data_IF_172896932869
#
_entry.id   IF_172896932869
#
_cell.length_a   1.000
_cell.length_b   1.000
_cell.length_c   1.000
_cell.angle_alpha   90.00
_cell.angle_beta   90.00
_cell.angle_gamma   90.00
#
_symmetry.space_group_name_H-M   'P 1'
#
loop_
_entity.id
_entity.type
_entity.pdbx_description
1 polymer ?
#
# COMPACT_ATOMS: atom_id res chain seq x y z
N UNK A 1 16.21 11.40 7.28
CA UNK A 1 14.78 12.12 6.59
C UNK A 1 13.76 12.68 7.33
N UNK A 2 13.64 13.78 6.74
CA UNK A 2 11.92 14.66 7.25
C UNK A 2 10.89 13.73 6.99
N UNK A 3 9.98 13.73 7.53
CA UNK A 3 8.46 13.40 7.91
C UNK A 3 7.54 13.86 9.05
N UNK A 4 6.19 14.01 9.16
CA UNK A 4 5.64 13.99 9.95
C UNK A 4 5.17 12.63 10.95
N UNK A 5 6.03 11.77 10.72
CA UNK A 5 6.38 10.47 11.77
C UNK A 5 7.09 10.92 12.95
N UNK A 6 6.37 10.50 13.83
CA UNK A 6 7.82 10.16 15.16
C UNK A 6 8.94 9.58 15.06
N UNK A 7 10.03 9.95 15.66
CA UNK A 7 11.30 8.71 15.11
C UNK A 7 11.21 7.63 16.33
N UNK A 8 10.06 7.69 17.38
CA UNK A 8 9.64 6.51 18.15
C UNK A 8 9.16 5.41 17.27
N UNK A 9 8.43 5.72 16.19
CA UNK A 9 6.99 4.82 15.67
C UNK A 9 8.02 4.72 14.54
N UNK A 10 8.99 5.06 13.52
CA UNK A 10 9.76 4.35 12.76
C UNK A 10 10.66 5.13 12.18
N UNK A 11 12.06 4.72 12.07
CA UNK A 11 13.27 4.79 11.27
C UNK A 11 13.05 4.69 9.71
N UNK A 12 13.38 5.69 9.11
CA UNK A 12 13.07 5.88 7.67
C UNK A 12 14.71 5.98 6.86
N UNK A 13 15.13 4.99 6.58
CA UNK A 13 16.22 4.41 5.81
C UNK A 13 15.84 4.99 4.70
N UNK A 14 15.79 6.90 4.12
CA UNK A 14 15.73 7.01 2.90
C UNK A 14 16.50 8.41 2.90
N UNK A 15 17.32 8.61 1.84
CA UNK A 15 17.94 10.07 1.42
C UNK A 15 16.85 11.29 1.46
N UNK A 16 16.88 11.98 2.07
CA UNK A 16 16.38 13.37 1.98
C UNK A 16 16.63 14.04 0.83
N UNK A 17 15.68 14.23 -0.31
CA UNK A 17 16.01 14.81 -1.92
C UNK A 17 14.84 15.76 -1.61
N UNK A 18 14.70 16.58 -0.43
CA UNK A 18 13.36 17.88 -0.49
C UNK A 18 14.37 19.01 -1.60
N UNK A 19 13.99 19.34 -2.42
CA UNK A 19 14.43 20.58 -3.00
C UNK A 19 15.90 20.33 -4.64
N UNK A 20 15.68 18.96 -4.23
CA UNK A 20 16.65 18.38 -4.96
C UNK A 20 15.96 18.04 -6.26
N UNK A 21 14.94 18.04 -6.43
CA UNK A 21 13.93 17.74 -7.63
C UNK A 21 12.92 18.09 -7.69
N UNK A 22 12.48 18.59 -9.55
CA UNK A 22 11.23 19.49 -9.62
C UNK A 22 10.52 18.55 -9.74
N UNK A 23 9.22 17.94 -9.29
CA UNK A 23 8.04 16.82 -9.64
C UNK A 23 7.18 17.54 -10.72
N UNK A 24 7.49 16.69 -11.44
CA UNK A 24 6.67 16.66 -13.12
C UNK A 24 5.29 16.19 -13.02
N UNK A 25 4.46 16.86 -14.21
CA UNK A 25 3.18 16.90 -14.01
C UNK A 25 2.60 15.35 -15.10
N UNK A 26 1.57 15.17 -15.08
CA UNK A 26 1.53 13.34 -15.63
C UNK A 26 2.16 13.47 -17.08
N UNK A 27 1.33 14.43 -17.57
CA UNK A 27 1.49 14.13 -19.34
C UNK A 27 3.36 14.12 -19.57
N UNK A 28 4.31 15.39 -19.10
CA UNK A 28 5.43 15.21 -19.17
C UNK A 28 6.14 13.93 -18.41
N UNK A 29 5.80 13.16 -17.91
CA UNK A 29 6.05 12.09 -16.87
C UNK A 29 5.48 10.81 -18.14
N UNK A 30 4.61 10.74 -18.51
CA UNK A 30 3.95 10.03 -19.23
C UNK A 30 4.63 9.84 -20.62
N UNK A 31 4.79 10.58 -21.27
CA UNK A 31 6.06 11.19 -22.29
C UNK A 31 7.59 10.24 -22.08
N UNK A 32 7.88 10.87 -20.68
CA UNK A 32 9.27 10.34 -20.66
C UNK A 32 8.94 8.62 -20.63
N UNK A 33 8.27 8.11 -19.23
CA UNK A 33 7.79 6.95 -19.40
C UNK A 33 8.04 5.89 -20.81
N UNK A 34 7.49 6.63 -21.85
CA UNK A 34 7.12 6.43 -22.94
C UNK A 34 8.56 5.92 -23.51
N UNK A 35 9.18 7.16 -23.52
CA UNK A 35 10.79 7.14 -24.13
C UNK A 35 11.69 6.43 -23.43
N UNK A 36 11.26 5.42 -22.07
CA UNK A 36 11.96 4.66 -21.90
C UNK A 36 12.74 4.68 -20.55
N UNK A 37 11.97 6.13 -19.85
CA UNK A 37 12.75 6.49 -18.74
C UNK A 37 11.66 5.80 -17.11
N UNK A 38 12.54 5.27 -16.46
CA UNK A 38 12.13 4.54 -15.35
C UNK A 38 10.95 5.52 -14.34
N UNK A 39 10.14 4.92 -14.25
CA UNK A 39 8.89 5.72 -13.54
C UNK A 39 9.73 6.18 -11.92
N UNK A 40 10.59 5.67 -11.51
CA UNK A 40 11.33 5.86 -10.18
C UNK A 40 12.34 7.53 -10.24
N UNK A 41 12.54 7.24 -11.76
CA UNK A 41 13.60 8.50 -11.84
C UNK A 41 13.22 10.35 -12.38
N UNK A 42 11.91 9.96 -11.32
CA UNK A 42 11.27 11.24 -11.57
C UNK A 42 9.59 11.04 -10.50
N UNK A 43 9.90 12.06 -9.82
CA UNK A 43 8.42 11.94 -9.14
C UNK A 43 7.31 12.87 -9.73
N UNK A 44 5.93 12.32 -9.40
CA UNK A 44 4.58 13.22 -9.54
C UNK A 44 4.52 14.69 -8.94
N UNK A 45 4.13 15.71 -9.50
CA UNK A 45 3.42 16.90 -8.87
C UNK A 45 2.18 16.01 -7.65
N UNK A 46 2.57 16.63 -6.62
CA UNK A 46 1.60 16.20 -5.20
C UNK A 46 0.66 17.55 -5.63
N UNK A 47 -0.12 17.02 -5.13
CA UNK A 47 -1.62 18.17 -5.12
C UNK A 47 -2.59 17.72 -3.78
N UNK A 48 -2.54 19.34 -3.44
CA UNK A 48 -3.27 19.19 -1.68
C UNK A 48 -5.02 18.00 -2.03
N UNK A 49 -5.28 17.65 -1.46
CA UNK A 49 -6.68 16.79 -1.66
C UNK A 49 -8.03 17.98 -1.94
N UNK A 50 -8.76 17.35 -2.74
CA UNK A 50 -10.09 18.89 -2.92
C UNK A 50 -10.77 18.68 -1.37
N UNK A 51 -11.92 19.89 -0.89
CA UNK A 51 -12.49 19.06 0.04
C UNK A 51 -13.41 17.76 -0.62
N UNK A 52 -13.29 17.39 -1.54
CA UNK A 52 -14.37 16.37 -2.00
C UNK A 52 -13.70 14.80 -1.38
N UNK A 53 -11.90 14.77 -1.78
CA UNK A 53 -11.14 13.88 -1.49
C UNK A 53 -11.32 13.52 -0.09
N UNK A 54 -11.22 15.09 0.69
CA UNK A 54 -11.34 14.78 2.30
C UNK A 54 -11.97 14.06 3.00
N UNK A 55 -13.37 14.30 2.23
CA UNK A 55 -14.93 13.76 2.45
C UNK A 55 -15.17 12.16 2.44
N UNK A 56 -14.94 12.29 1.27
CA UNK A 56 -14.76 11.03 0.70
C UNK A 56 -13.54 9.59 1.64
N UNK A 57 -12.81 10.42 2.25
CA UNK A 57 -11.44 9.77 3.04
C UNK A 57 -12.11 9.74 4.85
N UNK A 58 -12.92 10.83 4.75
CA UNK A 58 -13.71 10.66 6.07
C UNK A 58 -14.54 9.53 7.03
N UNK A 59 -15.26 9.24 5.62
CA UNK A 59 -16.54 8.61 5.29
C UNK A 59 -16.26 6.98 5.08
N UNK A 60 -14.93 6.67 4.51
CA UNK A 60 -14.01 5.74 4.61
C UNK A 60 -13.47 5.03 6.05
N UNK A 61 -13.09 6.22 6.46
CA UNK A 61 -12.57 6.32 7.80
C UNK A 61 -13.54 5.54 8.91
N UNK A 62 -15.14 6.32 8.69
CA UNK A 62 -15.82 6.04 9.50
C UNK A 62 -16.58 4.92 9.38
N UNK A 63 -16.52 4.14 8.26
CA UNK A 63 -16.78 2.75 7.48
C UNK A 63 -15.85 2.09 8.10
N UNK A 64 -14.65 1.74 7.77
CA UNK A 64 -14.05 0.73 7.84
C UNK A 64 -12.71 0.77 9.06
N UNK A 65 -12.73 1.83 10.08
CA UNK A 65 -11.97 1.87 11.04
C UNK A 65 -11.89 0.57 11.82
N UNK A 66 -12.79 -0.15 12.06
CA UNK A 66 -13.32 -1.21 12.94
C UNK A 66 -12.88 -2.38 12.31
N UNK A 67 -13.10 -2.59 11.27
CA UNK A 67 -12.61 -3.48 10.05
C UNK A 67 -11.06 -3.92 10.30
N UNK A 68 -10.23 -2.58 9.92
CA UNK A 68 -9.13 -2.50 9.85
C UNK A 68 -8.16 -2.53 10.91
N UNK A 69 -8.97 -2.05 12.47
CA UNK A 69 -8.23 -1.97 13.44
C UNK A 69 -8.24 -4.16 14.17
N UNK A 70 -9.43 -4.70 14.12
CA UNK A 70 -9.90 -5.66 14.12
C UNK A 70 -8.83 -6.24 13.13
N UNK A 71 -8.44 -6.15 11.86
CA UNK A 71 -7.37 -7.14 10.76
C UNK A 71 -6.08 -6.66 11.15
N UNK A 72 -5.37 -5.06 11.55
CA UNK A 72 -4.15 -4.91 12.10
C UNK A 72 -3.88 -5.48 13.56
N UNK A 73 -4.65 -6.45 14.53
CA UNK A 73 -4.53 -7.02 15.70
C UNK A 73 -4.37 -8.34 15.51
N UNK A 74 -5.00 -9.07 14.33
CA UNK A 74 -4.77 -10.28 13.71
C UNK A 74 -3.65 -10.32 13.25
N UNK A 75 -3.21 -8.97 12.42
CA UNK A 75 -1.98 -9.35 11.86
C UNK A 75 -0.95 -9.33 12.84
N UNK A 76 -0.69 -8.76 13.83
CA UNK A 76 -0.25 -8.86 14.94
C UNK A 76 0.19 -9.95 15.88
N UNK A 77 -0.86 -10.74 16.01
CA UNK A 77 -1.01 -11.56 16.48
C UNK A 77 -0.63 -12.42 15.93
N UNK A 78 -0.74 -12.90 14.44
CA UNK A 78 0.04 -13.67 13.51
C UNK A 78 1.79 -13.19 13.31
N UNK A 79 1.92 -12.01 13.35
CA UNK A 79 3.57 -11.72 13.38
C UNK A 79 4.11 -12.47 14.47
N UNK A 80 3.48 -11.82 15.79
CA UNK A 80 4.28 -12.36 17.23
C UNK A 80 4.00 -14.10 17.51
N UNK A 81 3.12 -14.77 16.73
CA UNK A 81 3.20 -15.82 16.28
C UNK A 81 4.18 -16.70 15.77
N UNK A 82 4.50 -16.01 14.95
CA UNK A 82 5.29 -16.57 13.70
C UNK A 82 6.89 -16.00 14.55
N UNK A 83 6.93 -14.91 14.79
CA UNK A 83 8.27 -13.95 15.31
C UNK A 83 8.31 -12.99 16.79
N UNK A 84 8.17 -13.93 17.99
CA UNK A 84 8.39 -13.47 19.18
C UNK A 84 8.93 -12.14 18.77
N UNK A 85 10.08 -11.31 18.20
CA UNK A 85 10.66 -10.47 18.28
C UNK A 85 10.89 -9.95 17.47
N UNK A 86 10.17 -9.56 16.43
CA UNK A 86 10.02 -9.33 15.03
C UNK A 86 10.80 -7.68 14.95
N UNK A 87 11.69 -7.49 14.14
CA UNK A 87 11.77 -6.36 13.28
C UNK A 87 11.17 -6.01 12.14
N UNK A 88 10.17 -5.19 12.65
CA UNK A 88 9.13 -4.36 11.44
C UNK A 88 9.88 -3.58 10.50
N UNK A 89 10.01 -4.07 8.81
CA UNK A 89 10.23 -3.03 7.62
C UNK A 89 9.34 -3.24 7.17
N UNK A 90 8.53 -1.81 6.68
CA UNK A 90 7.70 -1.15 6.10
C UNK A 90 8.38 -1.04 4.62
N UNK A 91 7.47 -1.42 3.88
CA UNK A 91 7.54 -0.99 2.02
C UNK A 91 7.21 0.50 2.14
N UNK A 92 8.03 0.98 2.14
CA UNK A 92 7.74 2.26 1.47
C UNK A 92 6.87 3.04 0.46
N UNK A 93 6.10 3.83 0.87
CA UNK A 93 5.67 4.67 1.80
C UNK A 93 4.28 4.24 2.12
N UNK A 94 3.69 2.99 1.21
CA UNK A 94 2.02 2.39 1.71
C UNK A 94 2.29 1.62 2.56
N UNK A 95 3.49 1.05 3.01
CA UNK A 95 3.50 -0.06 4.34
C UNK A 95 3.84 0.52 5.60
N UNK A 96 4.26 2.29 5.65
CA UNK A 96 4.61 2.88 6.89
C UNK A 96 3.18 3.00 8.10
N UNK A 97 2.26 3.58 7.80
CA UNK A 97 1.07 3.56 8.89
C UNK A 97 0.99 1.95 9.23
N UNK A 98 0.89 1.02 8.10
CA UNK A 98 0.67 -0.30 8.85
C UNK A 98 1.43 -1.14 9.72
N UNK A 99 2.89 -1.22 9.27
CA UNK A 99 4.00 -1.06 10.49
C UNK A 99 4.04 -0.06 11.54
N UNK A 100 3.43 0.96 11.84
CA UNK A 100 3.54 1.80 12.94
C UNK A 100 2.44 1.29 13.81
N UNK A 101 1.36 0.96 12.89
CA UNK A 101 -0.05 0.23 13.98
C UNK A 101 -0.25 -1.14 14.60
N UNK A 102 0.80 -2.13 13.46
CA UNK A 102 1.55 -3.27 13.97
C UNK A 102 2.15 -3.48 15.43
N UNK A 103 3.49 -2.37 14.90
CA UNK A 103 4.28 -2.12 16.23
C UNK A 103 3.46 -1.75 17.44
N UNK A 104 2.85 -0.43 17.21
CA UNK A 104 1.78 0.04 18.52
C UNK A 104 1.03 -1.25 19.11
N UNK A 105 0.32 -1.86 18.70
CA UNK A 105 -0.42 -2.93 19.03
C UNK A 105 0.64 -4.17 19.97
N UNK A 106 1.69 -4.45 19.13
CA UNK A 106 2.53 -5.72 20.16
C UNK A 106 3.40 -5.05 21.42
N UNK A 107 3.59 -3.59 20.98
CA UNK A 107 4.23 -2.49 22.66
C UNK A 107 3.02 -2.67 23.28
N UNK A 108 2.08 -2.21 23.22
CA UNK A 108 0.90 -2.62 23.98
C UNK A 108 0.61 -3.56 24.61
N UNK A 109 0.64 -4.73 24.28
CA UNK A 109 -0.09 -5.86 24.00
C UNK A 109 0.77 -6.86 25.24
N UNK A 110 2.32 -6.86 24.34
CA UNK A 110 3.20 -7.59 24.44
C UNK A 110 4.53 -7.03 25.50
N UNK A 111 4.11 -5.79 25.86
CA UNK A 111 5.44 -4.63 26.94
C UNK A 111 6.52 -5.13 26.25
N UNK A 112 6.53 -5.33 24.72
CA UNK A 112 8.22 -5.84 24.29
C UNK A 112 8.57 -4.24 23.51
N UNK A 113 9.95 -4.11 23.17
CA UNK A 113 10.05 -3.03 22.07
C UNK A 113 10.27 -3.79 20.79
N UNK A 114 9.83 -3.13 19.78
CA UNK A 114 9.47 -3.48 18.71
C UNK A 114 10.39 -2.12 17.15
N UNK A 115 11.47 -2.68 16.96
CA UNK A 115 12.41 -2.29 16.10
C UNK A 115 11.30 -2.26 14.76
N UNK A 116 11.49 -0.79 14.27
CA UNK A 116 10.57 -0.64 12.91
C UNK A 116 11.36 0.27 11.97
N UNK A 117 11.78 -0.25 10.88
CA UNK A 117 11.87 0.94 9.79
C UNK A 117 11.36 1.09 8.68
N UNK A 118 11.69 1.52 7.64
CA UNK A 118 10.84 2.11 6.59
C UNK A 118 12.10 2.04 5.34
N UNK A 119 12.11 1.16 4.50
CA UNK A 119 12.91 1.23 3.18
C UNK A 119 12.42 0.94 2.33
N UNK A 120 12.96 1.61 0.91
CA UNK A 120 12.63 1.65 -0.43
C UNK A 120 12.53 -0.29 -1.21
N UNK A 121 11.20 -0.13 -1.63
CA UNK A 121 10.93 -0.94 -2.88
C UNK A 121 10.71 -0.49 -4.47
N UNK A 122 11.53 -1.11 -5.38
CA UNK A 122 11.23 -0.60 -7.08
C UNK A 122 10.95 -1.74 -7.01
N UNK A 123 9.73 -1.46 -8.70
CA UNK A 123 9.82 -2.45 -9.39
C UNK A 123 10.53 -2.21 -10.54
N UNK A 124 11.11 -3.68 -10.65
CA UNK A 124 12.36 -3.64 -12.04
C UNK A 124 13.70 -3.18 -11.22
N UNK A 125 13.68 -2.32 -9.94
CA UNK A 125 14.55 -1.96 -9.92
C UNK A 125 15.49 -3.04 -8.35
N UNK A 126 14.49 -3.15 -7.30
CA UNK A 126 14.96 -4.50 -6.44
C UNK A 126 14.66 -3.31 -5.13
N UNK A 127 15.24 -4.08 -4.20
CA UNK A 127 15.01 -3.20 -2.52
C UNK A 127 16.24 -2.54 -2.38
N UNK A 128 16.55 -1.38 -1.32
CA UNK A 128 17.31 -0.41 -1.33
C UNK A 128 18.83 -1.56 -0.04
N UNK A 129 19.57 -2.56 -0.99
CA UNK A 129 20.45 -2.83 -0.74
C UNK A 129 21.20 -2.26 0.53
N UNK A 130 21.60 -0.78 0.41
CA UNK A 130 22.16 0.11 1.80
C UNK A 130 21.40 -0.11 3.26
N UNK A 131 20.15 0.21 2.65
CA UNK A 131 19.34 0.14 3.95
C UNK A 131 18.96 -1.65 4.51
N UNK A 132 18.84 -2.56 3.60
CA UNK A 132 18.86 -3.58 4.16
C UNK A 132 20.06 -4.07 4.57
N UNK A 133 21.77 -3.51 4.37
CA UNK A 133 22.69 -3.75 5.20
C UNK A 133 22.39 -3.27 6.11
N UNK A 134 22.23 -1.84 6.44
CA UNK A 134 22.01 -1.09 7.88
C UNK A 134 21.17 -1.90 8.69
N UNK A 135 20.02 -2.66 8.17
CA UNK A 135 18.97 -3.48 9.07
C UNK A 135 20.19 -4.44 9.97
N UNK A 136 20.67 -5.35 8.46
CA UNK A 136 21.23 -6.58 9.21
C UNK A 136 22.73 -6.15 9.83
N UNK A 137 23.28 -5.39 10.05
CA UNK A 137 24.48 -5.08 10.23
C UNK A 137 23.97 -5.32 12.58
N UNK A 138 22.52 -4.57 12.63
CA UNK A 138 21.81 -4.10 13.76
C UNK A 138 20.99 -5.92 14.51
N UNK A 139 20.24 -6.24 13.36
CA UNK A 139 19.32 -7.28 13.76
C UNK A 139 19.77 -8.73 13.19
N UNK A 140 19.58 -9.38 13.98
CA UNK A 140 19.19 -10.72 13.14
C UNK A 140 18.50 -10.93 12.33
N UNK A 141 18.78 -11.78 10.90
CA UNK A 141 18.09 -11.82 9.76
C UNK A 141 16.49 -12.78 9.71
N UNK A 142 16.77 -13.70 10.88
CA UNK A 142 15.65 -14.15 10.74
C UNK A 142 14.64 -13.40 11.72
N UNK A 143 14.55 -12.45 12.33
CA UNK A 143 13.66 -12.10 13.15
C UNK A 143 13.07 -10.79 11.88
N UNK A 144 13.54 -10.23 10.86
CA UNK A 144 12.92 -9.17 10.19
C UNK A 144 11.52 -9.83 9.44
N UNK A 145 10.48 -8.98 9.45
CA UNK A 145 8.87 -8.73 8.51
C UNK A 145 8.33 -7.62 8.27
N UNK A 146 8.76 -7.84 6.77
CA UNK A 146 8.63 -6.88 5.91
C UNK A 146 6.88 -6.31 5.85
N UNK A 147 6.67 -5.50 5.80
CA UNK A 147 4.86 -4.91 5.94
C UNK A 147 4.98 -4.05 5.11
N UNK A 148 3.21 -4.34 4.50
CA UNK A 148 2.78 -3.71 3.46
C UNK A 148 1.12 -3.64 4.17
N UNK A 149 0.50 -2.43 3.02
CA UNK A 149 -0.88 -2.50 3.97
C UNK A 149 -1.60 -3.23 3.16
N UNK A 150 -1.69 -3.66 1.55
CA UNK A 150 -2.69 -4.65 1.29
C UNK A 150 -1.85 -5.03 -0.15
N UNK A 151 -2.28 -6.44 -0.54
CA UNK A 151 -2.13 -6.98 -1.83
C UNK A 151 -2.88 -6.34 -2.74
N UNK A 152 -2.34 -6.23 -4.24
CA UNK A 152 -3.59 -6.39 -4.88
C UNK A 152 -3.43 -7.39 -6.08
N UNK A 153 -2.22 -7.35 -6.81
CA UNK A 153 -2.21 -8.48 -7.68
C UNK A 153 -0.59 -9.04 -7.74
N UNK A 154 -0.06 -8.87 -6.61
CA UNK A 154 0.70 -9.83 -5.84
C UNK A 154 2.09 -9.06 -6.38
N UNK A 155 2.01 -8.34 -6.68
CA UNK A 155 3.45 -7.47 -7.63
C UNK A 155 4.59 -7.37 -6.33
N UNK A 156 4.11 -6.92 -5.21
CA UNK A 156 5.44 -6.62 -4.53
C UNK A 156 5.26 -8.04 -3.46
N UNK A 157 4.75 -8.58 -3.89
CA UNK A 157 5.22 -9.66 -2.93
C UNK A 157 6.37 -10.64 -4.02
N UNK A 158 6.27 -10.46 -5.45
CA UNK A 158 7.14 -11.15 -6.56
C UNK A 158 8.59 -10.33 -6.36
N UNK A 159 8.15 -8.73 -5.95
CA UNK A 159 9.94 -7.94 -6.49
C UNK A 159 10.15 -8.13 -5.12
N UNK A 160 9.47 -8.70 -3.79
CA UNK A 160 10.22 -8.46 -2.80
C UNK A 160 10.97 -10.46 -2.62
N UNK A 161 10.73 -10.97 -2.96
CA UNK A 161 10.92 -12.88 -3.30
C UNK A 161 12.13 -12.94 -4.06
N UNK A 162 12.35 -11.48 -5.00
CA UNK A 162 13.32 -11.70 -6.34
C UNK A 162 14.56 -10.91 -5.59
N UNK A 163 14.39 -9.83 -5.05
CA UNK A 163 15.00 -8.47 -4.09
C UNK A 163 15.96 -9.46 -2.90
N UNK A 164 15.27 -10.33 -1.98
CA UNK A 164 15.50 -10.92 -1.31
C UNK A 164 16.51 -12.26 -1.62
N UNK A 165 16.48 -12.99 -2.30
CA UNK A 165 16.68 -14.46 -3.38
C UNK A 165 17.89 -14.38 -2.17
N UNK A 166 19.05 -13.35 -2.68
CA UNK A 166 20.97 -13.73 -2.22
C UNK A 166 20.56 -13.25 -0.09
N UNK A 167 19.76 -12.40 0.10
CA UNK A 167 19.65 -12.23 1.66
C UNK A 167 19.73 -13.61 2.39
N UNK A 168 19.84 -13.40 3.33
CA UNK A 168 19.91 -14.83 4.48
C UNK A 168 19.18 -14.17 5.46
N UNK A 169 18.02 -14.13 5.29
CA UNK A 169 17.30 -13.37 6.12
C UNK A 169 15.23 -13.66 6.51
N UNK A 170 14.82 -13.81 6.93
CA UNK A 170 13.15 -13.86 6.84
C UNK A 170 12.57 -12.90 5.78
N UNK A 171 11.82 -13.73 4.72
CA UNK A 171 11.17 -13.30 3.67
C UNK A 171 9.60 -12.72 3.66
N UNK A 172 9.42 -13.40 4.75
CA UNK A 172 7.80 -13.01 5.02
C UNK A 172 7.44 -11.34 5.03
N UNK A 173 6.37 -11.80 3.94
CA UNK A 173 5.61 -10.26 3.50
C UNK A 173 4.44 -10.18 4.73
N UNK A 174 4.00 -9.15 5.47
CA UNK A 174 3.29 -9.15 6.28
C UNK A 174 2.05 -7.95 5.70
N UNK A 175 0.97 -8.11 5.92
CA UNK A 175 -0.17 -7.15 5.26
C UNK A 175 -1.43 -7.43 6.00
N UNK A 176 -1.98 -5.39 5.94
CA UNK A 176 -3.32 -5.73 6.47
C UNK A 176 -4.48 -6.86 5.96
N UNK A 177 -4.51 -6.53 4.62
CA UNK A 177 -5.67 -7.36 3.81
C UNK A 177 -4.58 -7.80 2.62
N UNK A 178 -4.87 -9.49 2.78
CA UNK A 178 -4.60 -9.90 1.39
C UNK A 178 -5.65 -10.56 0.82
N UNK A 179 -6.08 -9.57 -0.24
CA UNK A 179 -7.57 -10.69 -1.47
C UNK A 179 -6.59 -11.09 -2.49
N UNK A 180 -5.59 -10.77 -3.01
CA UNK A 180 -4.34 -11.66 -3.92
C UNK A 180 -4.37 -12.78 -3.47
N UNK A 181 -4.15 -13.55 -2.36
CA UNK A 181 -3.94 -14.49 -1.78
C UNK A 181 -2.53 -15.04 -1.60
N UNK A 182 -1.48 -13.90 -1.76
CA UNK A 182 0.39 -14.10 -1.69
C UNK A 182 0.90 -13.45 -0.94
N UNK A 183 0.03 -13.27 0.28
CA UNK A 183 1.06 -12.84 1.30
C UNK A 183 1.45 -14.00 2.31
N UNK A 184 2.65 -13.90 3.01
CA UNK A 184 2.62 -14.87 4.27
C UNK A 184 1.91 -14.90 5.52
N UNK A 185 1.92 -13.92 5.73
CA UNK A 185 1.01 -12.99 7.14
C UNK A 185 0.03 -12.23 7.00
N UNK A 186 -1.29 -12.30 7.14
CA UNK A 186 -1.92 -11.43 7.14
C UNK A 186 -2.98 -11.23 8.24
N UNK A 187 -3.97 -9.73 8.03
CA UNK A 187 -5.08 -9.63 9.36
C UNK A 187 -6.08 -10.09 8.65
N UNK A 188 -6.59 -10.20 7.47
CA UNK A 188 -7.71 -10.62 6.85
C UNK A 188 -7.35 -11.09 5.14
N UNK A 189 -8.28 -12.31 4.70
CA UNK A 189 -8.08 -12.35 3.03
C UNK A 189 -9.48 -11.75 2.32
N UNK A 190 -10.18 -11.03 3.12
CA UNK A 190 -11.24 -9.84 2.24
C UNK A 190 -10.34 -9.12 1.64
N UNK A 191 -11.13 -8.36 0.56
CA UNK A 191 -10.84 -7.28 -0.05
C UNK A 191 -11.54 -6.27 0.67
N UNK A 192 -10.72 -5.89 1.70
CA UNK A 192 -10.61 -4.99 2.78
C UNK A 192 -10.56 -3.41 2.47
N UNK A 193 -11.41 -2.21 2.52
CA UNK A 193 -10.92 -0.74 2.16
C UNK A 193 -9.91 -0.51 3.36
N UNK A 194 -8.96 -0.01 3.01
CA UNK A 194 -8.15 0.85 4.10
C UNK A 194 -8.28 2.06 3.50
N UNK A 195 -8.45 2.85 4.68
CA UNK A 195 -8.75 4.37 4.44
C UNK A 195 -7.94 5.19 3.57
N UNK A 196 -6.08 4.61 4.09
CA UNK A 196 -5.47 5.41 3.89
C UNK A 196 -4.80 5.40 1.86
N UNK A 197 -5.81 4.69 1.49
CA UNK A 197 -5.39 4.11 -0.13
C UNK A 197 -6.43 5.68 -0.57
N UNK A 198 -7.59 6.60 -0.24
CA UNK A 198 -7.79 7.40 -0.51
C UNK A 198 -6.86 8.68 -0.66
N UNK A 199 -5.80 8.67 0.18
CA UNK A 199 -4.96 10.12 0.28
C UNK A 199 -3.59 9.14 -0.38
N UNK A 200 -2.73 10.53 -0.59
CA UNK A 200 -1.78 9.83 -0.85
C UNK A 200 -0.32 10.34 0.11
N UNK A 201 0.46 11.60 0.33
CA UNK A 201 1.83 12.17 0.74
C UNK A 201 0.66 11.96 2.22
N UNK A 202 -0.29 12.93 2.04
CA UNK A 202 -1.02 13.38 3.30
C UNK A 202 -1.57 12.38 4.34
N UNK A 203 -1.47 11.17 4.40
CA UNK A 203 -1.51 10.13 4.71
C UNK A 203 -0.61 9.63 5.36
N UNK A 204 0.70 9.06 4.88
CA UNK A 204 1.68 8.43 4.60
C UNK A 204 3.01 9.51 5.47
N UNK A 205 2.76 10.64 6.37
CA UNK A 205 4.34 11.11 6.67
C UNK A 205 4.82 12.18 5.92
N UNK A 206 4.08 12.69 4.70
CA UNK A 206 4.08 13.80 3.99
C UNK A 206 5.20 13.58 2.84
N UNK A 207 5.50 12.00 2.85
CA UNK A 207 6.76 11.40 1.87
C UNK A 207 6.07 11.54 0.54
N UNK A 208 6.96 11.74 -0.39
CA UNK A 208 7.24 10.81 -1.42
C UNK A 208 7.09 9.44 -1.78
N UNK A 209 6.56 9.33 -2.97
CA UNK A 209 6.76 8.27 -3.21
C UNK A 209 8.69 7.91 -3.70
N UNK A 210 9.08 6.61 -3.42
CA UNK A 210 10.47 6.76 -3.56
C UNK A 210 11.08 6.35 -4.77
N UNK A 211 12.13 7.20 -5.01
CA UNK A 211 12.92 7.79 -6.02
C UNK A 211 14.41 7.11 -5.78
N UNK A 212 14.94 7.16 -7.52
CA UNK A 212 16.04 6.17 -7.74
C UNK A 212 16.48 6.87 -9.19
N UNK A 213 17.78 7.67 -8.97
CA UNK A 213 18.34 8.03 -10.32
C UNK A 213 19.94 8.47 -10.11
N UNK A 214 21.20 8.26 -10.56
CA UNK A 214 22.17 8.04 -10.41
C UNK A 214 23.05 9.78 -10.00
N UNK A 215 23.04 10.61 -10.82
CA UNK A 215 22.86 11.76 -10.30
C UNK A 215 22.75 12.39 -9.19
N UNK A 216 21.32 11.73 -8.30
CA UNK A 216 20.93 12.66 -7.04
C UNK A 216 21.67 11.11 -5.44
N UNK A 217 21.26 9.91 -6.39
CA UNK A 217 21.75 9.03 -5.09
C UNK A 217 22.58 8.11 -5.56
N UNK A 218 23.97 8.31 -4.49
CA UNK A 218 25.41 8.18 -4.80
C UNK A 218 25.22 6.78 -4.44
N UNK A 219 26.10 5.70 -4.96
CA UNK A 219 26.38 4.16 -4.38
C UNK A 219 26.20 3.94 -2.78
N UNK A 220 26.20 4.85 -1.64
CA UNK A 220 26.64 4.76 -0.39
C UNK A 220 25.27 5.26 0.12
N UNK A 221 24.53 5.86 -0.98
CA UNK A 221 22.99 6.47 -0.37
C UNK A 221 22.00 5.34 -0.26
N UNK A 222 21.01 5.85 0.80
CA UNK A 222 19.70 5.47 0.89
C UNK A 222 18.53 5.87 -0.41
N UNK A 223 17.93 5.23 -1.19
CA UNK A 223 17.09 5.59 -1.89
C UNK A 223 16.45 6.91 -1.36
N UNK A 224 16.07 7.74 -2.85
CA UNK A 224 15.58 9.28 -2.06
C UNK A 224 14.03 9.13 -1.87
N UNK A 225 13.70 10.13 -1.07
CA UNK A 225 12.43 10.76 -0.53
C UNK A 225 12.11 12.28 -0.79
N UNK A 226 11.28 12.73 -1.36
CA UNK A 226 10.58 13.74 -0.54
C UNK A 226 9.67 13.87 0.63
N UNK A 227 10.26 15.40 1.41
CA UNK A 227 9.26 15.72 1.78
C UNK A 227 8.31 16.94 2.20
N UNK A 228 7.35 16.91 1.88
CA UNK A 228 5.84 17.75 1.72
C UNK A 228 5.56 18.91 2.71
N UNK A 229 6.25 19.18 3.92
CA UNK A 229 6.43 20.41 4.38
C UNK A 229 5.32 21.08 4.30
N UNK A 230 5.28 21.72 2.76
CA UNK A 230 4.56 23.10 2.65
C UNK A 230 3.09 22.41 2.91
N UNK A 231 2.74 21.13 2.66
CA UNK A 231 1.40 20.55 3.19
C UNK A 231 0.85 19.78 4.46
N UNK A 232 1.15 19.88 5.11
CA UNK A 232 1.56 19.74 6.71
C UNK A 232 0.20 20.06 7.35
N UNK A 233 -0.68 21.42 6.64
CA UNK A 233 -2.05 21.50 7.45
C UNK A 233 -3.48 20.51 7.07
N UNK A 234 -2.42 19.55 5.97
CA UNK A 234 -3.45 18.50 5.53
C UNK A 234 -2.61 17.26 5.62
N UNK A 235 -2.09 17.24 6.79
CA UNK A 235 -1.43 15.67 7.57
C UNK A 235 -2.03 15.27 8.34
N UNK A 236 -3.01 14.05 7.83
CA UNK A 236 -4.17 13.12 7.92
C UNK A 236 -3.30 11.67 8.56
N UNK A 237 -1.53 11.78 8.34
CA UNK A 237 -1.57 10.39 9.08
C UNK A 237 -1.67 10.09 10.54
N UNK A 238 -1.09 10.63 11.61
CA UNK A 238 -2.18 10.23 12.94
C UNK A 238 -3.04 10.34 13.27
N UNK A 239 -4.27 11.27 12.34
CA UNK A 239 -5.56 11.02 12.61
C UNK A 239 -6.17 9.69 11.81
N UNK A 240 -5.09 8.92 10.76
CA UNK A 240 -5.45 7.75 10.64
C UNK A 240 -5.59 6.51 11.52
N UNK A 241 -3.77 6.65 11.81
CA UNK A 241 -3.35 5.41 12.85
C UNK A 241 -3.92 5.84 14.51
N UNK A 242 -4.71 6.98 14.80
CA UNK A 242 -5.21 7.07 16.29
C UNK A 242 -6.63 6.38 15.93
N UNK A 243 -7.15 6.42 15.08
CA UNK A 243 -8.41 6.08 14.43
C UNK A 243 -8.73 4.75 14.94
N UNK A 244 -7.77 4.12 13.86
CA UNK A 244 -7.56 2.84 13.66
C UNK A 244 -7.08 1.70 14.91
N UNK A 245 -5.89 2.56 15.86
CA UNK A 245 -5.73 1.80 17.26
C UNK A 245 -6.96 2.50 18.30
N UNK A 246 -7.65 2.99 17.93
CA UNK A 246 -9.00 3.12 19.27
C UNK A 246 -9.93 1.89 18.66
N UNK A 247 -9.73 1.28 17.87
CA UNK A 247 -10.59 -0.03 17.40
C UNK A 247 -9.83 -1.50 16.91
N UNK A 248 -8.51 -1.55 18.14
CA UNK A 248 -7.98 -2.57 18.39
C UNK A 248 -8.37 -3.72 19.33
N UNK A 249 -8.72 -4.94 18.98
CA UNK A 249 -9.19 -6.01 19.72
C UNK A 249 -8.19 -6.90 19.97
N UNK A 250 -7.62 -6.70 21.32
CA UNK A 250 -6.55 -7.54 22.23
C UNK A 250 -7.20 -9.19 22.39
N UNK A 251 -8.33 -9.30 22.13
CA UNK A 251 -8.79 -10.41 22.39
C UNK A 251 -9.04 -11.57 21.58
N UNK A 252 -8.83 -10.87 19.98
CA UNK A 252 -8.12 -11.88 18.98
C UNK A 252 -6.76 -12.81 18.72
N UNK A 253 -7.55 -13.62 18.48
CA UNK A 253 -6.44 -14.73 17.87
C UNK A 253 -5.81 -14.52 16.53
N UNK A 254 -4.47 -15.06 16.09
CA UNK A 254 -3.66 -15.64 15.10
C UNK A 254 -4.80 -15.59 14.02
N UNK A 255 -4.99 -15.39 12.76
CA UNK A 255 -5.54 -15.75 11.67
C UNK A 255 -4.73 -17.21 11.22
N UNK A 256 -5.24 -18.32 11.14
CA UNK A 256 -5.63 -19.86 10.52
C UNK A 256 -5.41 -19.48 9.16
N UNK A 257 -3.45 -19.49 8.72
CA UNK A 257 -2.92 -19.43 7.51
C UNK A 257 -4.06 -21.32 6.86
N UNK A 258 -4.81 -21.06 5.65
CA UNK A 258 -5.12 -22.16 4.91
C UNK A 258 -4.24 -22.27 3.71
N UNK A 259 -4.05 -23.25 3.21
CA UNK A 259 -3.45 -22.77 1.80
C UNK A 259 -4.81 -22.78 0.50
N UNK A 260 -4.58 -21.12 -0.33
CA UNK A 260 -5.68 -21.06 -0.88
C UNK A 260 -5.56 -21.93 -2.32
N UNK A 261 -6.44 -22.52 -2.78
CA UNK A 261 -6.36 -23.09 -4.12
C UNK A 261 -6.66 -21.72 -5.14
N UNK A 262 -6.85 -20.97 -5.38
CA UNK A 262 -6.88 -19.63 -6.40
C UNK A 262 -6.33 -18.57 -5.58
N UNK A 263 -5.48 -17.48 -6.54
CA UNK A 263 -5.07 -16.18 -6.21
C UNK A 263 -6.51 -15.63 -7.16
N UNK A 264 -5.93 -14.00 -6.33
CA UNK A 264 -6.52 -13.12 -6.76
C UNK A 264 -5.80 -12.72 -8.18
N UNK A 265 -5.22 -13.14 -9.12
CA UNK A 265 -4.57 -12.90 -10.33
C UNK A 265 -5.78 -13.80 -11.56
N UNK A 266 -5.89 -14.82 -10.75
CA UNK A 266 -7.13 -15.81 -11.45
C UNK A 266 -8.63 -15.19 -11.72
N UNK A 267 -8.64 -14.29 -10.76
CA UNK A 267 -10.07 -13.06 -11.33
C UNK A 267 -9.18 -12.29 -12.30
N UNK A 268 -8.25 -11.63 -11.74
CA UNK A 268 -7.37 -10.47 -12.85
C UNK A 268 -7.68 -11.11 -14.34
N UNK A 269 -6.99 -12.32 -14.92
CA UNK A 269 -6.80 -13.11 -15.89
C UNK A 269 -8.08 -13.66 -16.47
N UNK A 270 -9.19 -13.56 -15.70
CA UNK A 270 -10.49 -14.03 -16.18
C UNK A 270 -11.56 -12.26 -16.58
N UNK A 271 -10.96 -11.18 -15.84
CA UNK A 271 -11.32 -10.38 -16.67
C UNK A 271 -10.63 -9.12 -17.61
N UNK A 272 -9.31 -9.76 -17.89
CA UNK A 272 -8.60 -9.64 -18.97
C UNK A 272 -9.27 -10.19 -20.19
N UNK A 273 -9.34 -11.58 -20.74
CA UNK A 273 -10.02 -12.28 -21.24
C UNK A 273 -11.10 -11.73 -21.65
N UNK A 274 -12.41 -11.50 -20.56
CA UNK A 274 -13.57 -11.02 -21.06
C UNK A 274 -13.81 -9.61 -21.38
N UNK A 275 -12.77 -8.93 -20.93
CA UNK A 275 -12.95 -7.71 -21.62
C UNK A 275 -11.93 -7.14 -22.62
N UNK A 276 -10.92 -8.09 -23.68
CA UNK A 276 -9.83 -7.97 -24.45
C UNK A 276 -8.94 -6.98 -24.03
N UNK A 277 -8.66 -7.15 -23.07
CA UNK A 277 -7.21 -6.28 -22.14
C UNK A 277 -6.07 -6.54 -22.82
N UNK A 278 -5.43 -6.22 -23.25
CA UNK A 278 -4.10 -6.38 -23.89
C UNK A 278 -2.77 -6.45 -22.01
N UNK A 279 -2.98 -4.99 -21.59
CA UNK A 279 -2.20 -4.43 -20.77
C UNK A 279 -2.89 -4.84 -19.47
N UNK A 280 -2.23 -5.96 -18.85
CA UNK A 280 -3.20 -6.47 -17.48
C UNK A 280 -2.68 -5.54 -16.39
N UNK A 281 -1.83 -4.02 -16.11
CA UNK A 281 -2.34 -2.75 -15.61
C UNK A 281 -3.35 -2.05 -16.18
N UNK A 282 -4.11 -1.99 -16.61
CA UNK A 282 -5.12 -1.67 -17.15
C UNK A 282 -6.43 -2.16 -16.10
N UNK A 283 -6.30 -3.33 -15.51
CA UNK A 283 -6.69 -4.03 -14.50
C UNK A 283 -6.86 -3.93 -12.97
N UNK A 284 -7.28 -3.19 -11.96
CA UNK A 284 -7.12 -2.46 -10.53
C UNK A 284 -7.81 -3.25 -9.81
N UNK A 285 -7.43 -4.68 -9.12
CA UNK A 285 -8.00 -5.08 -8.26
C UNK A 285 -8.56 -4.49 -7.01
N UNK A 286 -9.53 -4.94 -6.45
CA UNK A 286 -9.38 -4.36 -4.84
C UNK A 286 -10.64 -2.64 -4.76
N UNK A 287 -11.46 -2.63 -3.51
CA UNK A 287 -11.89 -2.02 -3.28
C UNK A 287 -11.10 -0.35 -3.47
N UNK A 288 -9.84 -0.59 -2.80
CA UNK A 288 -8.98 0.61 -2.52
C UNK A 288 -8.28 1.31 -3.69
N UNK A 289 -7.74 0.13 -4.55
CA UNK A 289 -7.32 0.37 -5.60
C UNK A 289 -8.37 1.19 -7.13
N UNK A 290 -9.54 0.70 -6.68
CA UNK A 290 -10.71 1.02 -7.64
C UNK A 290 -11.61 2.24 -7.13
N UNK A 291 -11.44 2.27 -5.87
CA UNK A 291 -11.78 4.06 -5.38
C UNK A 291 -10.56 4.59 -5.63
N UNK A 292 -9.07 4.48 -5.77
CA UNK A 292 -8.05 5.09 -6.04
C UNK A 292 -8.10 5.56 -7.80
N UNK A 293 -8.57 4.32 -9.01
CA UNK A 293 -9.43 4.93 -9.86
C UNK A 293 -10.23 6.01 -10.16
N UNK A 294 -11.17 5.84 -10.03
CA UNK A 294 -12.28 7.00 -9.45
C UNK A 294 -12.20 8.03 -9.25
N UNK A 295 -11.21 8.15 -8.36
CA UNK A 295 -10.67 9.44 -7.81
C UNK A 295 -9.76 10.11 -8.82
N UNK A 296 -8.44 9.31 -9.32
CA UNK A 296 -7.39 10.15 -10.25
C UNK A 296 -7.26 9.50 -11.37
N UNK A 297 -7.83 8.53 -12.64
CA UNK A 297 -7.90 8.14 -13.29
C UNK A 297 -8.95 8.27 -13.98
N UNK A 298 -8.94 7.76 -15.29
CA UNK A 298 -9.79 7.99 -16.61
C UNK A 298 -10.44 6.26 -16.52
N UNK A 299 -11.55 6.27 -15.64
CA UNK A 299 -12.20 4.88 -15.48
C UNK A 299 -12.44 4.45 -16.86
N UNK A 300 -12.65 2.83 -16.83
CA UNK A 300 -13.86 2.73 -17.93
C UNK A 300 -15.22 2.07 -17.64
N UNK A 301 -14.90 0.92 -16.92
CA UNK A 301 -16.01 0.35 -16.13
C UNK A 301 -15.59 -0.09 -14.70
N UNK A 302 -16.24 -0.02 -13.58
CA UNK A 302 -15.80 -0.26 -11.88
C UNK A 302 -17.00 -1.80 -12.09
N UNK A 303 -16.35 -3.15 -12.08
CA UNK A 303 -17.44 -4.23 -12.00
C UNK A 303 -17.10 -4.48 -10.24
N UNK A 304 -18.35 -4.89 -10.23
CA UNK A 304 -18.71 -5.10 -8.72
C UNK A 304 -19.23 -6.96 -8.46
N UNK A 305 -18.44 -7.34 -7.58
CA UNK A 305 -18.85 -8.99 -7.57
C UNK A 305 -20.43 -9.06 -7.49
N UNK A 306 -21.30 -9.88 -8.30
CA UNK A 306 -22.76 -10.09 -7.87
C UNK A 306 -22.72 -10.45 -6.74
N UNK A 307 -22.16 -11.06 -5.49
CA UNK A 307 -22.66 -11.70 -4.71
C UNK A 307 -22.73 -10.22 -3.34
N UNK A 308 -21.96 -9.32 -3.67
CA UNK A 308 -21.79 -7.79 -2.54
C UNK A 308 -22.57 -7.19 -3.50
N UNK A 309 -23.35 -6.80 -3.95
CA UNK A 309 -24.10 -5.67 -5.32
C UNK A 309 -24.87 -4.91 -4.31
N UNK A 310 -25.24 -5.68 -2.95
CA UNK A 310 -26.21 -4.96 -2.33
C UNK A 310 -25.49 -4.44 -0.30
N UNK A 311 -23.87 -4.32 -0.68
CA UNK A 311 -23.47 -4.14 0.46
C UNK A 311 -23.26 -2.58 0.72
N UNK A 312 -23.78 -2.49 2.29
CA UNK A 312 -23.61 -0.83 2.71
C UNK A 312 -22.45 -0.15 2.51
N UNK A 313 -21.32 -0.67 2.51
CA UNK A 313 -19.64 -0.62 2.78
C UNK A 313 -19.53 -0.40 1.22
N UNK A 314 -20.05 -0.69 0.03
CA UNK A 314 -19.56 -0.44 -1.35
C UNK A 314 -20.92 1.08 -1.64
N UNK A 315 -21.44 1.73 -0.79
CA UNK A 315 -22.07 2.56 -1.40
C UNK A 315 -21.42 3.81 -1.54
N UNK A 316 -20.32 4.10 -1.43
CA UNK A 316 -19.09 5.72 -1.87
C UNK A 316 -18.90 5.38 -3.21
N UNK A 317 -18.04 3.91 -3.30
CA UNK A 317 -17.87 3.20 -4.99
C UNK A 317 -19.30 3.81 -5.87
N UNK A 318 -20.69 3.26 -5.67
CA UNK A 318 -21.31 3.68 -6.25
C UNK A 318 -21.71 5.43 -6.71
N UNK A 319 -21.98 5.72 -5.33
CA UNK A 319 -21.67 7.86 -5.53
C UNK A 319 -20.70 7.95 -6.40
N UNK A 320 -19.60 7.46 -5.89
CA UNK A 320 -18.69 7.99 -7.08
C UNK A 320 -19.18 7.43 -8.73
N UNK A 321 -19.06 6.38 -8.48
CA UNK A 321 -19.53 5.77 -10.16
C UNK A 321 -20.80 6.74 -11.20
N UNK A 322 -21.40 7.15 -10.11
CA UNK A 322 -22.36 7.68 -10.70
C UNK A 322 -22.76 9.15 -10.83
N UNK A 323 -21.33 9.77 -10.19
CA UNK A 323 -20.93 11.47 -10.17
C UNK A 323 -20.00 11.80 -11.11
N UNK A 324 -19.33 10.21 -11.54
CA UNK A 324 -18.27 10.29 -12.77
C UNK A 324 -18.05 10.13 -13.55
N UNK A 325 -19.89 9.38 -13.81
CA UNK A 325 -20.74 9.07 -14.46
C UNK A 325 -19.98 7.48 -15.33
N UNK A 326 -19.27 6.65 -14.81
CA UNK A 326 -18.79 5.39 -14.42
C UNK A 326 -19.91 4.40 -14.96
N UNK A 327 -19.78 3.62 -15.93
CA UNK A 327 -20.58 2.67 -15.80
C UNK A 327 -19.95 1.64 -14.75
N UNK A 328 -21.12 0.77 -14.40
CA UNK A 328 -20.92 -0.50 -13.17
C UNK A 328 -21.65 -1.48 -14.07
N UNK A 329 -20.69 -2.54 -13.82
CA UNK A 329 -21.29 -4.00 -14.33
C UNK A 329 -20.89 -5.10 -12.98
N UNK A 330 -21.49 -5.94 -13.30
CA UNK A 330 -21.72 -7.32 -12.07
C UNK A 330 -20.93 -8.33 -12.51
N UNK A 331 -20.11 -8.54 -11.82
CA UNK A 331 -19.16 -9.77 -12.28
C UNK A 331 -19.23 -11.08 -11.35
N UNK A 332 -18.45 -11.90 -11.63
CA UNK A 332 -18.32 -13.44 -10.89
C UNK A 332 -16.71 -12.83 -10.26
N UNK A 333 -16.35 -12.49 -9.46
CA UNK A 333 -14.92 -12.62 -8.33
C UNK A 333 -15.28 -12.84 -7.55
N UNK A 334 -13.86 -14.24 -7.41
CA UNK A 334 -13.94 -15.31 -6.18
C UNK A 334 -12.89 -14.47 -5.29
N UNK A 335 -11.57 -13.53 -5.42
CA UNK A 335 -10.93 -12.66 -4.25
C UNK A 335 -11.54 -11.18 -4.22
N UNK A 336 -12.11 -10.55 -4.99
CA UNK A 336 -12.31 -9.00 -5.10
C UNK A 336 -13.63 -9.10 -4.94
N UNK A 337 -14.21 -7.78 -3.94
CA UNK A 337 -15.41 -7.23 -4.12
C UNK A 337 -15.67 -6.14 -4.88
N UNK A 338 -14.82 -5.42 -5.77
CA UNK A 338 -15.16 -4.56 -6.60
C UNK A 338 -13.60 -4.47 -7.43
N UNK A 339 -13.95 -4.40 -9.12
CA UNK A 339 -12.60 -4.18 -9.64
C UNK A 339 -12.77 -3.08 -10.46
N UNK A 340 -11.75 -1.82 -10.86
CA UNK A 340 -11.92 -1.03 -11.70
C UNK A 340 -11.04 -1.42 -12.87
N UNK A 341 -11.21 -0.91 -13.65
CA UNK A 341 -10.68 -0.84 -15.65
C UNK A 341 -10.20 0.47 -15.72
N UNK A 342 -9.25 1.08 -16.11
CA UNK A 342 -8.78 2.17 -16.82
C UNK A 342 -9.22 1.92 -18.42
N UNK A 343 -8.86 3.19 -19.00
CA UNK A 343 -9.31 3.82 -20.09
C UNK A 343 -7.97 3.31 -20.89
N UNK A 344 -7.78 2.70 -22.12
CA UNK A 344 -6.09 2.84 -22.61
C UNK A 344 -6.94 3.54 -23.67
N UNK A 345 -5.74 4.79 -22.90
CA UNK A 345 -5.71 6.23 -23.88
C UNK A 345 -4.89 6.51 -25.35
N UNK A 346 -3.75 5.10 -25.40
CA UNK A 346 -3.42 4.69 -26.86
C UNK A 346 -4.15 4.82 -27.78
N UNK A 347 -5.40 4.11 -27.22
CA UNK A 347 -7.02 3.82 -28.56
C UNK A 347 -7.79 5.00 -28.75
N UNK A 348 -7.51 6.07 -27.82
CA UNK A 348 -8.42 7.52 -28.03
C UNK A 348 -8.15 8.47 -28.83
#
# INVERSE_FOLDING_TARGET
MRSSYRTEDVTLLLKDITGMITPEDTKTREEKIQSGVHYCEMLPKEYIPTKEYEKIYEEMLDLYAENVGVAVSRLAEAIYTSQPLPVLISLARAGIPAGILVKHYLETKYKIHVPHYAISIIRGKGIDDNAMKYILERHEGANLIFVDGWTGKGAIKRQLDAALKNYCCNKQLAVIADPAGVADLYGTSEDLMIPSACLNSTVSGLLSRTFLREDIIEEKDFHGAVYYGEMKAYDRSYEFINWVENCFDYSVLASSFHNRKSTGMDDVKRLQQMYGIDDINLIKPGIGESTRVLLRRVPDVIIINKADKRRQDLQPIYRLCKEKQVPVQYGDLEHYKVCGIIKNLADA
#
